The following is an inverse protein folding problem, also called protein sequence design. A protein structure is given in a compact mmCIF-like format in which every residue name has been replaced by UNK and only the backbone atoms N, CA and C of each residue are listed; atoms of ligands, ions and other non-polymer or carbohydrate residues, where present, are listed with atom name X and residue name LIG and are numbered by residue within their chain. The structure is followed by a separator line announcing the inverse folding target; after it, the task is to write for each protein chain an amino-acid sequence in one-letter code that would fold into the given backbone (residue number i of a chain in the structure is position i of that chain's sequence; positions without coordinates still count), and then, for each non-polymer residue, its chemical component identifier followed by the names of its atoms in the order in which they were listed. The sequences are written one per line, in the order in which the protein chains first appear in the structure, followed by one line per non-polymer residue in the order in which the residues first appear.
data_IF_411861367280
#
_entry.id   IF_411861367280
#
_cell.length_a   1.000
_cell.length_b   1.000
_cell.length_c   1.000
_cell.angle_alpha   90.00
_cell.angle_beta   90.00
_cell.angle_gamma   90.00
#
_symmetry.space_group_name_H-M   'P 1'
#
loop_
_entity.id
_entity.type
_entity.pdbx_description
1 polymer ?
#
# COMPACT_ATOMS: atom_id res chain seq x y z
N UNK A 1 61.04 -0.98 21.99
CA UNK A 1 60.81 -0.31 21.24
C UNK A 1 59.05 -0.68 20.78
N UNK A 2 59.04 -1.73 20.34
CA UNK A 2 57.78 -2.41 19.70
C UNK A 2 56.98 -2.64 20.61
N UNK A 3 56.99 -2.72 21.92
CA UNK A 3 55.99 -3.76 22.88
C UNK A 3 55.57 -2.45 23.92
N UNK A 4 56.18 -1.43 23.88
CA UNK A 4 55.90 0.07 24.23
C UNK A 4 54.18 0.63 23.57
N UNK A 5 54.58 1.05 22.37
CA UNK A 5 53.72 0.97 21.13
C UNK A 5 52.51 -0.16 21.34
N UNK A 6 52.74 -1.37 21.26
CA UNK A 6 51.50 -2.27 21.41
C UNK A 6 50.54 -1.87 22.84
N UNK A 7 51.27 -1.69 23.85
CA UNK A 7 50.35 -1.54 25.04
C UNK A 7 49.80 0.09 25.22
N UNK A 8 50.33 1.15 24.58
CA UNK A 8 49.96 2.15 24.03
C UNK A 8 48.82 2.34 22.70
N UNK A 9 48.71 1.02 22.06
CA UNK A 9 47.57 1.41 21.32
C UNK A 9 46.48 0.53 21.90
N UNK A 10 46.83 -0.59 22.36
CA UNK A 10 45.94 -1.21 23.31
C UNK A 10 44.76 -0.29 24.32
N UNK A 11 45.80 0.87 24.78
CA UNK A 11 45.22 1.47 25.82
C UNK A 11 44.14 2.55 25.06
N UNK A 12 44.93 2.71 23.95
CA UNK A 12 43.92 3.86 23.45
C UNK A 12 42.14 3.06 22.75
N UNK A 13 42.61 1.95 22.33
CA UNK A 13 41.67 1.18 21.90
C UNK A 13 40.41 1.10 22.86
N UNK A 14 41.19 0.44 23.97
CA UNK A 14 40.29 0.37 25.32
C UNK A 14 39.71 1.64 25.57
N UNK A 15 40.48 2.50 25.65
CA UNK A 15 39.83 4.02 25.87
C UNK A 15 38.84 4.49 25.23
N UNK A 16 38.63 4.11 23.53
CA UNK A 16 37.79 4.45 22.66
C UNK A 16 36.82 3.68 23.09
N UNK A 17 36.54 2.49 23.43
CA UNK A 17 35.80 1.79 23.76
C UNK A 17 34.65 1.76 24.91
N UNK A 18 35.42 2.22 25.87
CA UNK A 18 34.81 2.86 26.96
C UNK A 18 34.13 3.99 26.86
N UNK A 19 34.70 5.10 26.04
CA UNK A 19 33.91 6.29 26.24
C UNK A 19 32.30 5.98 25.10
N UNK A 20 32.71 4.98 24.06
CA UNK A 20 31.73 4.55 23.16
C UNK A 20 30.76 4.11 24.17
N UNK A 21 30.86 3.15 24.70
CA UNK A 21 30.54 2.61 25.79
C UNK A 21 29.25 3.49 27.03
N UNK A 22 30.50 4.67 27.46
CA UNK A 22 29.46 5.63 27.99
C UNK A 22 28.90 6.28 26.88
N UNK A 23 28.93 7.05 25.83
CA UNK A 23 28.15 7.87 25.02
C UNK A 23 27.00 7.25 24.76
N UNK A 24 26.97 5.80 24.39
CA UNK A 24 26.22 4.53 24.20
C UNK A 24 25.37 4.92 25.30
N UNK A 25 25.32 4.72 26.90
CA UNK A 25 24.50 4.83 27.95
C UNK A 25 24.45 5.92 28.43
N UNK A 26 24.74 7.10 27.72
CA UNK A 26 24.22 8.30 27.92
C UNK A 26 22.99 8.80 27.14
N UNK A 27 22.96 8.21 25.89
CA UNK A 27 22.32 8.16 24.59
C UNK A 27 21.07 7.35 25.17
N UNK A 28 21.05 5.80 25.71
CA UNK A 28 20.39 5.08 26.07
C UNK A 28 19.30 5.93 27.26
N UNK A 29 20.30 6.57 27.99
CA UNK A 29 19.60 7.32 29.49
C UNK A 29 18.80 8.42 28.57
N UNK A 30 19.51 9.32 27.90
CA UNK A 30 18.37 10.52 27.36
C UNK A 30 17.27 9.76 26.62
N UNK A 31 17.44 8.83 26.29
CA UNK A 31 15.85 8.33 25.38
C UNK A 31 15.11 7.97 27.07
N UNK A 32 15.45 7.56 27.63
CA UNK A 32 14.83 6.95 28.98
C UNK A 32 14.63 7.71 29.98
N UNK A 33 15.37 9.08 30.16
CA UNK A 33 15.11 10.12 31.04
C UNK A 33 14.18 11.26 30.75
N UNK A 34 13.01 11.07 30.61
CA UNK A 34 12.06 12.42 30.65
C UNK A 34 12.66 12.97 31.87
N UNK A 35 13.53 13.87 32.12
CA UNK A 35 12.92 14.40 33.22
C UNK A 35 12.34 15.71 32.97
N UNK A 36 11.12 15.43 33.06
CA UNK A 36 10.68 17.06 33.48
C UNK A 36 11.15 17.78 34.25
N UNK A 37 12.12 18.51 34.01
CA UNK A 37 12.33 19.76 34.31
C UNK A 37 11.13 20.63 34.57
N UNK A 38 10.83 20.76 35.60
CA UNK A 38 9.71 21.93 36.36
C UNK A 38 10.17 23.43 35.11
N UNK A 39 9.65 23.80 34.22
CA UNK A 39 9.75 24.87 33.48
C UNK A 39 9.69 25.82 34.57
N UNK A 40 11.67 26.74 34.13
CA UNK A 40 11.65 28.47 34.36
C UNK A 40 10.10 29.03 34.38
N UNK A 41 10.22 29.95 35.35
CA UNK A 41 9.31 31.09 34.68
C UNK A 41 8.74 31.75 33.39
N UNK A 42 7.88 31.77 32.24
CA UNK A 42 7.53 31.98 31.12
C UNK A 42 6.52 32.26 30.79
N UNK A 43 5.69 33.37 31.27
CA UNK A 43 4.83 33.52 30.87
C UNK A 43 3.67 32.97 29.74
N UNK A 44 2.26 32.96 30.68
CA UNK A 44 1.11 33.47 29.82
C UNK A 44 0.21 32.54 29.27
N UNK A 45 -0.66 32.19 30.48
CA UNK A 45 -2.41 32.45 29.42
C UNK A 45 -3.43 31.04 29.76
N UNK A 46 -4.26 31.09 30.92
CA UNK A 46 -4.78 30.56 30.91
C UNK A 46 -5.44 28.78 31.14
N UNK A 47 -5.77 28.90 32.14
CA UNK A 47 -7.38 27.81 31.81
C UNK A 47 -7.00 26.59 32.78
N UNK A 48 -7.68 25.99 33.94
CA UNK A 48 -7.90 25.14 34.61
C UNK A 48 -7.12 23.79 34.56
N UNK A 49 -7.29 23.09 35.81
CA UNK A 49 -7.67 22.78 36.73
C UNK A 49 -6.90 22.75 38.18
N UNK A 50 -7.02 22.94 39.27
CA UNK A 50 -6.92 23.25 40.85
C UNK A 50 -6.37 21.79 41.27
N UNK A 51 -5.33 21.82 41.54
CA UNK A 51 -4.57 21.00 42.21
C UNK A 51 -4.63 20.83 44.21
N UNK A 52 -5.76 20.29 44.58
CA UNK A 52 -6.41 20.54 46.23
C UNK A 52 -4.56 20.03 46.78
N UNK A 53 -4.02 21.20 47.02
CA UNK A 53 -2.54 20.27 47.92
C UNK A 53 -3.02 20.87 49.46
N UNK A 54 -3.74 19.55 50.13
CA UNK A 54 -3.46 19.84 51.88
C UNK A 54 -2.21 19.97 52.37
N UNK A 55 -2.08 21.17 52.39
CA UNK A 55 -0.96 21.63 53.48
C UNK A 55 -1.40 20.66 55.12
N UNK A 56 -0.86 20.25 55.63
CA UNK A 56 -0.51 19.00 56.80
C UNK A 56 -0.13 20.72 57.53
N UNK A 57 -0.88 21.21 58.42
CA UNK A 57 0.34 22.87 58.89
C UNK A 57 0.57 22.04 60.09
N UNK A 58 2.01 21.55 60.26
CA UNK A 58 2.57 21.10 61.78
C UNK A 58 2.85 21.56 62.83
N UNK A 59 2.29 23.04 62.71
CA UNK A 59 2.20 23.69 63.50
C UNK A 59 1.01 23.53 65.16
N UNK A 60 -0.34 22.70 64.26
CA UNK A 60 -1.23 22.87 64.93
C UNK A 60 -1.29 21.27 65.49
N UNK A 61 -0.63 20.39 65.77
CA UNK A 61 -0.25 19.09 65.68
C UNK A 61 0.34 18.97 67.16
N UNK A 62 1.44 20.01 66.95
CA UNK A 62 2.90 20.24 68.10
C UNK A 62 1.89 20.98 69.10
N UNK A 63 0.93 21.85 69.06
CA UNK A 63 0.25 22.38 70.38
C UNK A 63 -1.08 21.83 70.95
N UNK A 64 -1.37 20.67 70.51
CA UNK A 64 -2.12 19.73 70.83
C UNK A 64 -1.60 18.74 71.64
N UNK A 65 -0.35 17.87 71.25
CA UNK A 65 0.57 17.01 71.81
C UNK A 65 1.01 17.84 73.13
N UNK A 66 0.92 19.02 73.28
CA UNK A 66 1.68 19.86 73.98
C UNK A 66 0.77 20.21 74.84
N UNK A 67 -0.43 20.38 74.99
CA UNK A 67 -1.76 20.49 75.63
C UNK A 67 -2.00 19.18 76.40
N UNK A 68 -2.20 17.79 75.28
CA UNK A 68 -2.15 16.24 76.28
C UNK A 68 -1.08 16.15 77.48
N UNK A 69 0.19 16.67 76.75
CA UNK A 69 1.17 16.62 78.60
C UNK A 69 1.03 17.23 79.23
N UNK A 70 0.45 18.30 78.78
CA UNK A 70 -0.13 19.54 80.60
C UNK A 70 -1.24 19.21 81.14
N UNK A 71 -1.92 18.13 80.53
CA UNK A 71 -3.46 17.98 81.36
C UNK A 71 -3.07 15.96 81.88
N UNK A 72 -1.76 15.62 81.43
CA UNK A 72 -1.47 14.37 82.31
C UNK A 72 -0.98 15.15 83.41
N UNK A 73 0.20 16.38 83.58
CA UNK A 73 1.10 17.07 84.49
C UNK A 73 0.20 18.06 85.55
N UNK A 74 -0.84 18.28 84.71
CA UNK A 74 -1.53 19.25 85.69
C UNK A 74 -2.72 18.58 87.03
N UNK A 75 -2.98 17.76 87.19
CA UNK A 75 -3.74 16.91 87.91
C UNK A 75 -3.01 16.69 89.96
N UNK A 76 -2.11 17.54 90.09
CA UNK A 76 -1.29 16.92 91.18
C UNK A 76 -1.62 18.77 91.74
N UNK A 77 -2.32 19.26 92.24
CA UNK A 77 -2.56 19.90 94.00
C UNK A 77 -3.92 20.36 94.50
N UNK A 78 -4.39 20.26 95.98
CA UNK A 78 -5.73 20.10 96.74
C UNK A 78 -5.99 21.43 96.59
N UNK A 79 -7.36 21.25 97.11
CA UNK A 79 -8.73 22.23 97.53
C UNK A 79 -8.47 22.10 99.44
N UNK A 80 -9.01 22.76 99.57
CA UNK A 80 -8.55 23.02 101.09
C UNK A 80 -9.24 22.58 102.31
N UNK A 81 -9.70 22.20 103.31
CA UNK A 81 -9.44 21.03 104.48
C UNK A 81 -10.41 21.96 105.37
N UNK A 82 -12.02 21.47 105.33
CA UNK A 82 -13.12 22.12 106.47
C UNK A 82 -14.12 20.98 106.45
N UNK A 83 -14.82 19.96 107.19
CA UNK A 83 -14.50 19.64 108.54
C UNK A 83 -15.21 18.41 108.90
N UNK A 84 -14.64 17.91 110.08
CA UNK A 84 -15.27 16.66 110.79
C UNK A 84 -15.20 15.64 110.14
N UNK A 85 -14.56 14.29 111.13
CA UNK A 85 -15.05 13.10 111.15
C UNK A 85 -15.77 12.23 112.15
N UNK A 86 -16.35 10.97 112.52
CA UNK A 86 -15.58 9.64 111.93
C UNK A 86 -15.84 9.09 111.33
N UNK A 87 -15.47 8.07 110.32
CA UNK A 87 -14.40 6.80 110.97
C UNK A 87 -16.07 6.13 110.63
N UNK A 88 -15.77 5.32 109.66
CA UNK A 88 -15.61 3.82 109.41
C UNK A 88 -16.25 3.07 108.32
N UNK A 89 -16.81 3.37 107.25
CA UNK A 89 -17.44 3.05 105.99
C UNK A 89 -16.51 3.45 104.53
N UNK A 90 -15.51 4.55 104.58
CA UNK A 90 -14.76 4.77 102.97
C UNK A 90 -13.63 3.96 102.94
N UNK A 91 -12.94 3.05 103.57
CA UNK A 91 -11.82 2.38 103.36
C UNK A 91 -11.94 1.25 102.59
N UNK A 92 -13.32 0.88 102.93
CA UNK A 92 -13.52 -0.60 101.74
C UNK A 92 -14.09 -0.38 100.49
N UNK A 93 -14.62 0.73 100.33
CA UNK A 93 -14.99 1.17 98.98
C UNK A 93 -13.99 1.59 98.42
N UNK A 94 -12.73 2.60 98.79
CA UNK A 94 -11.37 2.70 97.77
C UNK A 94 -10.55 1.44 97.93
N UNK A 95 -10.80 0.48 98.54
CA UNK A 95 -10.48 -1.14 98.21
C UNK A 95 -10.67 -1.53 97.57
N UNK A 96 -12.28 -1.35 97.10
CA UNK A 96 -12.97 -2.22 96.06
C UNK A 96 -12.44 -1.63 94.60
N UNK A 97 -12.83 -0.46 94.83
CA UNK A 97 -11.88 0.60 93.35
C UNK A 97 -10.58 0.53 93.06
N UNK A 98 -9.82 0.06 94.05
CA UNK A 98 -8.21 -0.44 93.81
C UNK A 98 -8.26 -1.64 92.66
N UNK A 99 -8.73 -2.28 93.91
CA UNK A 99 -9.26 -4.02 93.04
C UNK A 99 -9.65 -4.08 91.53
N UNK A 100 -10.73 -3.02 91.43
CA UNK A 100 -11.93 -2.90 90.11
C UNK A 100 -10.37 -2.46 89.12
N UNK A 101 -9.83 -1.19 89.36
CA UNK A 101 -8.68 -0.65 88.74
C UNK A 101 -8.01 -1.88 88.22
N UNK A 102 -7.12 -2.78 89.40
CA UNK A 102 -6.08 -3.70 89.03
C UNK A 102 -6.61 -5.14 88.12
N UNK A 103 -7.82 -4.93 88.25
CA UNK A 103 -8.84 -5.68 87.51
C UNK A 103 -9.00 -5.83 85.82
N UNK A 104 -9.02 -4.02 85.65
CA UNK A 104 -9.33 -3.54 84.43
C UNK A 104 -8.16 -3.24 83.97
N UNK A 105 -6.69 -3.08 84.87
CA UNK A 105 -5.42 -3.03 83.94
C UNK A 105 -5.21 -4.57 83.58
N UNK A 106 -5.31 -5.47 84.45
CA UNK A 106 -5.03 -6.95 83.79
C UNK A 106 -5.96 -7.07 82.45
N UNK A 107 -6.77 -7.25 82.37
CA UNK A 107 -8.09 -6.90 81.35
C UNK A 107 -7.26 -6.25 80.14
N UNK A 108 -6.77 -5.11 80.30
CA UNK A 108 -6.56 -4.24 79.11
C UNK A 108 -5.26 -4.77 78.64
N UNK A 109 -3.89 -5.28 79.74
CA UNK A 109 -2.57 -6.39 79.37
C UNK A 109 -3.18 -7.21 78.60
N UNK A 110 -4.28 -8.30 78.42
CA UNK A 110 -4.57 -9.50 77.92
C UNK A 110 -4.78 -9.17 76.15
N UNK A 111 -5.46 -8.10 76.74
CA UNK A 111 -6.01 -7.12 75.10
C UNK A 111 -5.59 -7.21 74.50
N UNK A 112 -3.89 -6.37 74.92
CA UNK A 112 -3.23 -5.59 74.35
C UNK A 112 -2.20 -7.00 73.49
N UNK A 113 -1.74 -7.79 74.37
CA UNK A 113 -1.19 -8.97 73.97
C UNK A 113 -1.87 -9.77 72.90
N UNK A 114 -3.29 -10.01 72.97
CA UNK A 114 -4.50 -10.76 72.21
C UNK A 114 -4.07 -9.56 71.06
N UNK A 115 -4.05 -8.31 70.74
CA UNK A 115 -3.68 -7.75 69.53
C UNK A 115 -2.26 -7.75 68.59
N UNK A 116 -1.45 -7.63 70.16
CA UNK A 116 -0.22 -7.93 69.31
C UNK A 116 -0.37 -9.00 68.84
N UNK A 117 -0.36 -9.98 69.44
CA UNK A 117 -0.26 -11.59 68.38
C UNK A 117 -1.00 -11.51 67.31
N UNK A 118 -2.52 -10.87 67.44
CA UNK A 118 -3.09 -10.56 66.25
C UNK A 118 -2.17 -9.91 65.08
N UNK A 119 -1.75 -9.10 64.90
CA UNK A 119 -0.71 -8.34 64.51
C UNK A 119 0.76 -9.15 63.76
N UNK A 120 1.21 -9.93 64.43
CA UNK A 120 1.98 -10.93 64.22
C UNK A 120 2.01 -11.62 63.15
N UNK A 121 0.53 -12.39 63.51
CA UNK A 121 -0.37 -13.61 63.03
C UNK A 121 -0.29 -12.70 61.41
N UNK A 122 -1.07 -11.42 61.86
CA UNK A 122 -1.34 -10.75 60.13
C UNK A 122 -0.08 -10.55 59.61
N UNK A 123 1.16 -9.78 59.86
CA UNK A 123 3.06 -9.64 59.18
C UNK A 123 3.30 -11.29 58.86
N UNK A 124 3.19 -12.07 59.11
CA UNK A 124 3.19 -13.79 59.09
C UNK A 124 2.59 -14.01 57.79
N UNK A 125 1.43 -13.98 57.79
CA UNK A 125 0.13 -13.64 56.54
C UNK A 125 0.64 -13.18 55.55
N UNK A 126 1.14 -11.69 55.60
CA UNK A 126 1.55 -10.86 54.71
C UNK A 126 3.06 -11.47 53.92
N UNK A 127 3.79 -11.61 54.98
CA UNK A 127 5.08 -12.58 54.62
C UNK A 127 5.00 -13.56 53.62
N UNK A 128 3.94 -14.81 54.03
CA UNK A 128 3.79 -16.10 53.13
C UNK A 128 2.71 -15.62 52.30
N UNK A 129 2.35 -14.61 52.42
CA UNK A 129 1.26 -14.37 50.56
C UNK A 129 2.71 -13.20 49.91
N UNK A 130 3.43 -12.74 49.90
CA UNK A 130 4.28 -12.64 49.27
C UNK A 130 5.63 -13.10 49.02
N UNK A 131 5.74 -14.08 49.58
CA UNK A 131 6.65 -15.62 49.32
C UNK A 131 5.85 -16.12 47.93
N UNK A 132 4.53 -16.50 47.90
CA UNK A 132 3.56 -17.10 47.20
C UNK A 132 3.81 -16.40 45.60
N UNK A 133 3.47 -14.81 46.17
CA UNK A 133 3.45 -14.00 45.24
C UNK A 133 4.90 -13.80 44.03
N UNK A 134 5.54 -14.29 44.98
CA UNK A 134 7.10 -14.32 44.47
C UNK A 134 7.33 -15.36 43.64
N UNK A 135 6.62 -16.72 44.56
CA UNK A 135 7.17 -17.85 44.06
C UNK A 135 6.37 -17.88 42.56
N UNK A 136 4.96 -17.69 41.86
CA UNK A 136 4.28 -17.61 41.35
C UNK A 136 5.00 -16.31 40.24
N UNK A 137 5.34 -15.41 40.52
CA UNK A 137 6.00 -14.73 39.41
C UNK A 137 7.61 -15.65 38.92
N UNK A 138 8.13 -16.58 39.56
CA UNK A 138 8.97 -17.06 39.23
C UNK A 138 8.76 -17.97 38.27
N UNK A 139 7.65 -19.21 38.95
CA UNK A 139 7.31 -19.85 38.20
C UNK A 139 6.73 -19.56 36.28
N UNK A 140 5.78 -18.25 36.81
CA UNK A 140 5.64 -17.75 35.24
C UNK A 140 6.80 -17.29 34.23
N UNK A 141 8.43 -16.73 35.08
CA UNK A 141 8.89 -16.41 34.23
C UNK A 141 9.56 -17.80 33.39
N UNK A 142 9.65 -18.77 34.44
CA UNK A 142 10.01 -19.98 33.93
C UNK A 142 9.57 -20.70 32.71
N UNK A 143 8.17 -20.69 32.66
CA UNK A 143 7.02 -20.85 31.81
C UNK A 143 7.50 -20.05 30.54
N UNK A 144 7.46 -18.64 30.93
CA UNK A 144 8.09 -17.92 29.80
C UNK A 144 8.99 -18.13 28.79
N UNK A 145 9.94 -18.21 29.52
CA UNK A 145 11.41 -19.10 29.04
C UNK A 145 11.33 -20.20 28.17
N UNK A 146 10.78 -20.84 29.15
CA UNK A 146 10.33 -22.51 28.03
C UNK A 146 9.79 -22.19 26.46
N UNK A 147 8.76 -21.70 27.04
CA UNK A 147 7.42 -21.07 25.77
C UNK A 147 8.53 -20.19 24.58
N UNK A 148 9.34 -19.46 24.80
CA UNK A 148 10.01 -18.59 24.59
C UNK A 148 11.28 -19.32 23.15
N UNK A 149 12.17 -20.33 24.25
CA UNK A 149 12.49 -21.94 23.52
C UNK A 149 12.09 -22.66 23.05
N UNK A 150 10.93 -22.96 23.30
CA UNK A 150 10.22 -23.81 22.32
C UNK A 150 10.05 -23.19 20.95
N UNK A 151 8.81 -21.57 21.33
CA UNK A 151 9.07 -20.98 19.92
C UNK A 151 10.13 -20.55 18.60
N UNK A 152 11.23 -20.54 19.45
CA UNK A 152 12.53 -20.69 18.94
C UNK A 152 13.27 -21.62 18.05
N UNK A 153 12.79 -22.97 18.76
CA UNK A 153 12.95 -24.41 18.17
C UNK A 153 12.07 -24.67 17.11
N UNK A 154 10.84 -24.08 17.28
CA UNK A 154 9.83 -24.43 16.27
C UNK A 154 10.09 -23.70 15.02
N UNK A 155 10.60 -21.99 15.33
CA UNK A 155 11.06 -21.21 13.78
C UNK A 155 12.16 -21.62 13.46
N UNK A 156 13.15 -22.19 13.94
CA UNK A 156 14.51 -23.38 13.00
C UNK A 156 13.66 -24.30 12.63
N UNK A 157 13.14 -25.43 13.16
CA UNK A 157 12.19 -26.26 12.08
C UNK A 157 11.64 -25.83 11.08
N UNK A 158 10.93 -24.86 11.22
CA UNK A 158 10.12 -24.06 10.47
C UNK A 158 11.15 -23.69 9.13
N UNK A 159 12.24 -23.16 9.38
CA UNK A 159 13.19 -22.42 8.58
C UNK A 159 13.95 -23.14 8.10
N UNK A 160 14.39 -24.69 8.79
CA UNK A 160 14.82 -25.69 8.29
C UNK A 160 14.29 -26.45 6.68
N UNK A 161 13.10 -26.54 7.47
CA UNK A 161 12.09 -27.36 6.63
C UNK A 161 11.45 -26.18 5.16
N UNK A 162 11.94 -25.15 5.20
CA UNK A 162 11.45 -24.22 4.24
C UNK A 162 12.60 -24.03 3.21
N UNK A 163 14.13 -24.18 3.76
CA UNK A 163 15.14 -24.46 3.09
C UNK A 163 15.59 -25.62 2.51
N UNK A 164 15.01 -26.57 2.83
CA UNK A 164 14.86 -27.71 2.32
C UNK A 164 14.05 -27.87 1.21
N UNK A 165 12.62 -27.47 1.49
CA UNK A 165 11.91 -27.27 0.43
C UNK A 165 12.05 -26.02 -0.83
N UNK A 166 12.61 -25.30 -0.28
CA UNK A 166 13.41 -23.87 -1.20
C UNK A 166 14.08 -24.82 -1.93
N UNK A 167 15.48 -25.36 -1.85
CA UNK A 167 16.60 -26.39 -2.45
C UNK A 167 16.11 -27.21 -3.44
N UNK A 168 14.46 -28.10 -2.95
CA UNK A 168 14.11 -29.41 -3.58
C UNK A 168 13.56 -28.54 -4.89
N UNK A 169 12.56 -27.51 -4.27
CA UNK A 169 12.31 -26.87 -5.53
C UNK A 169 13.40 -26.20 -6.79
N UNK A 170 14.35 -25.83 -6.64
CA UNK A 170 15.25 -25.42 -7.41
C UNK A 170 15.82 -26.44 -7.94
N UNK A 171 16.34 -27.44 -7.49
CA UNK A 171 16.50 -28.88 -8.47
C UNK A 171 15.71 -29.03 -9.19
N UNK A 172 14.72 -29.11 -9.02
CA UNK A 172 13.01 -29.48 -9.40
C UNK A 172 13.47 -28.44 -10.76
N UNK A 173 13.43 -27.24 -10.66
CA UNK A 173 13.57 -26.22 -11.56
C UNK A 173 14.60 -26.69 -12.39
N UNK A 174 16.02 -26.85 -12.17
CA UNK A 174 17.19 -26.81 -12.40
C UNK A 174 17.16 -27.97 -13.72
N UNK A 175 16.50 -29.13 -13.10
CA UNK A 175 16.08 -30.54 -13.99
C UNK A 175 15.02 -30.00 -14.74
N UNK A 176 14.08 -29.20 -15.14
CA UNK A 176 13.61 -29.19 -15.91
C UNK A 176 14.03 -28.15 -16.67
N UNK A 177 14.96 -27.52 -16.33
CA UNK A 177 15.37 -26.41 -17.16
C UNK A 177 16.61 -27.09 -18.12
N UNK A 178 17.41 -28.06 -17.61
CA UNK A 178 17.81 -28.91 -18.32
C UNK A 178 17.15 -30.19 -19.71
N UNK A 179 16.12 -30.21 -19.01
CA UNK A 179 15.16 -31.32 -19.80
C UNK A 179 14.68 -30.30 -21.20
N UNK A 180 14.37 -28.96 -20.79
CA UNK A 180 13.77 -27.98 -22.10
C UNK A 180 14.91 -27.23 -22.67
N UNK A 181 16.05 -27.06 -22.15
CA UNK A 181 16.97 -27.19 -23.12
C UNK A 181 17.70 -28.19 -24.40
N UNK A 182 17.51 -29.48 -23.78
CA UNK A 182 17.90 -30.54 -24.24
C UNK A 182 16.79 -31.13 -25.19
N UNK A 183 15.72 -30.65 -25.10
CA UNK A 183 14.43 -31.02 -25.91
C UNK A 183 14.55 -29.43 -27.18
N UNK A 184 15.35 -28.47 -26.63
CA UNK A 184 15.07 -27.40 -27.78
C UNK A 184 16.27 -27.93 -28.33
N UNK A 185 17.37 -28.30 -28.07
CA UNK A 185 18.60 -28.86 -29.33
C UNK A 185 18.15 -30.01 -30.32
N UNK A 186 17.20 -30.88 -29.43
CA UNK A 186 17.04 -31.76 -30.47
C UNK A 186 16.03 -31.55 -31.78
N UNK A 187 15.41 -30.62 -31.02
CA UNK A 187 13.64 -29.92 -32.08
C UNK A 187 15.11 -28.65 -33.33
N UNK A 188 16.06 -28.59 -32.53
CA UNK A 188 17.20 -27.59 -33.55
C UNK A 188 17.53 -28.62 -34.77
N UNK A 189 18.22 -29.30 -34.45
CA UNK A 189 18.64 -30.41 -34.99
C UNK A 189 17.85 -31.43 -35.96
N UNK A 190 16.37 -31.81 -35.48
CA UNK A 190 15.89 -32.68 -36.16
C UNK A 190 15.13 -31.26 -37.36
N UNK A 191 15.13 -30.02 -37.09
CA UNK A 191 14.46 -29.08 -37.87
C UNK A 191 16.21 -28.72 -39.04
N UNK A 192 16.62 -29.23 -38.61
CA UNK A 192 18.36 -29.03 -39.30
C UNK A 192 18.24 -30.16 -40.46
N UNK A 193 17.66 -31.48 -39.84
CA UNK A 193 17.33 -32.42 -40.75
C UNK A 193 16.63 -32.22 -41.81
N UNK A 194 15.70 -32.18 -41.05
CA UNK A 194 14.05 -32.41 -42.53
C UNK A 194 14.75 -30.43 -43.24
N UNK A 195 15.36 -29.72 -42.80
CA UNK A 195 15.73 -28.59 -44.25
C UNK A 195 16.84 -28.99 -44.86
N UNK A 196 17.58 -29.83 -44.77
CA UNK A 196 18.90 -30.60 -45.58
C UNK A 196 18.14 -31.98 -46.43
N UNK A 197 17.07 -32.45 -45.81
CA UNK A 197 16.20 -33.37 -46.78
C UNK A 197 15.32 -32.62 -48.01
N UNK A 198 14.61 -31.65 -47.67
CA UNK A 198 14.07 -31.03 -48.02
C UNK A 198 14.72 -29.95 -49.64
N UNK A 199 16.04 -29.68 -49.48
CA UNK A 199 16.60 -29.37 -49.83
C UNK A 199 17.65 -30.67 -50.90
N UNK A 200 17.94 -31.17 -50.43
CA UNK A 200 18.30 -32.62 -51.35
C UNK A 200 16.91 -32.54 -52.34
N UNK A 201 15.35 -32.81 -51.92
CA UNK A 201 14.48 -33.29 -52.43
C UNK A 201 14.26 -32.38 -53.53
N UNK A 202 14.58 -30.37 -53.42
CA UNK A 202 14.39 -29.59 -54.11
C UNK A 202 15.10 -29.91 -55.48
N UNK A 203 16.85 -30.31 -55.22
CA UNK A 203 17.87 -30.21 -56.17
C UNK A 203 17.55 -31.38 -56.92
N UNK A 204 17.12 -32.54 -56.68
CA UNK A 204 16.50 -33.73 -57.40
C UNK A 204 15.37 -33.22 -58.50
N UNK A 205 14.34 -32.48 -58.09
CA UNK A 205 12.84 -31.44 -58.72
C UNK A 205 14.00 -30.62 -59.62
N UNK A 206 14.90 -29.67 -59.30
CA UNK A 206 15.57 -28.98 -60.36
C UNK A 206 16.18 -29.44 -61.21
N UNK A 207 17.00 -31.01 -61.26
CA UNK A 207 17.51 -31.74 -62.02
C UNK A 207 16.75 -32.34 -62.67
N UNK A 208 15.71 -32.63 -62.93
CA UNK A 208 14.60 -33.60 -63.52
C UNK A 208 14.13 -32.37 -64.29
N UNK A 209 13.52 -31.29 -63.71
CA UNK A 209 13.39 -30.15 -64.39
C UNK A 209 13.94 -29.64 -65.93
N UNK A 210 15.80 -29.86 -65.58
CA UNK A 210 16.71 -29.65 -66.07
C UNK A 210 16.57 -30.44 -67.45
N UNK A 211 16.56 -31.65 -67.00
CA UNK A 211 16.55 -32.53 -67.81
C UNK A 211 15.31 -32.78 -69.06
N UNK A 212 14.41 -32.25 -68.53
CA UNK A 212 13.29 -31.96 -69.03
C UNK A 212 13.12 -31.21 -70.55
N UNK A 213 13.53 -30.46 -69.63
CA UNK A 213 13.77 -29.26 -70.56
C UNK A 213 14.67 -28.94 -71.68
N UNK A 214 16.01 -29.70 -71.76
CA UNK A 214 16.70 -30.18 -72.41
C UNK A 214 16.39 -31.34 -73.37
N UNK A 215 15.55 -32.22 -73.06
CA UNK A 215 14.69 -32.90 -73.91
C UNK A 215 13.68 -32.58 -74.57
N UNK A 216 13.47 -31.26 -74.51
CA UNK A 216 12.21 -30.70 -74.78
C UNK A 216 13.20 -29.63 -76.24
N UNK A 217 14.01 -28.73 -75.51
CA UNK A 217 15.33 -28.46 -76.54
C UNK A 217 15.96 -28.93 -77.49
N UNK A 218 15.83 -29.86 -77.58
CA UNK A 218 16.61 -30.72 -78.38
C UNK A 218 15.57 -31.58 -79.35
N UNK A 219 14.07 -31.66 -78.82
CA UNK A 219 13.38 -31.76 -79.70
C UNK A 219 12.92 -30.37 -80.42
N UNK A 220 12.73 -29.35 -80.03
CA UNK A 220 12.37 -28.06 -81.23
C UNK A 220 13.52 -27.74 -81.78
N UNK A 221 14.86 -28.49 -81.89
CA UNK A 221 15.97 -27.99 -82.77
C UNK A 221 15.93 -29.46 -83.67
N UNK A 222 15.13 -30.40 -83.47
CA UNK A 222 15.30 -31.23 -84.74
C UNK A 222 14.31 -30.88 -85.25
N UNK A 223 13.42 -30.20 -84.82
CA UNK A 223 11.78 -29.99 -85.34
C UNK A 223 12.41 -28.60 -86.42
N UNK A 224 12.80 -27.84 -86.13
CA UNK A 224 13.88 -26.60 -87.13
C UNK A 224 14.95 -26.94 -88.01
N UNK A 225 15.67 -28.18 -87.88
CA UNK A 225 16.29 -28.86 -88.76
C UNK A 225 15.81 -29.18 -89.77
N UNK A 226 14.32 -29.82 -89.66
CA UNK A 226 13.51 -30.76 -90.54
C UNK A 226 12.72 -29.74 -91.24
N UNK A 227 12.42 -28.68 -91.03
CA UNK A 227 11.46 -27.35 -91.59
C UNK A 227 12.44 -26.52 -92.59
N UNK A 228 13.99 -26.38 -92.26
CA UNK A 228 14.74 -25.86 -93.41
C UNK A 228 15.76 -26.76 -93.96
N UNK A 229 15.05 -27.78 -94.02
CA UNK A 229 15.89 -29.01 -95.25
C UNK A 229 14.55 -29.07 -96.72
N UNK A 230 13.30 -29.05 -95.84
CA UNK A 230 11.91 -28.75 -97.08
C UNK A 230 11.50 -27.77 -97.47
N UNK A 231 12.57 -26.58 -97.27
CA UNK A 231 12.45 -25.45 -97.93
C UNK A 231 13.16 -24.93 -99.01
N UNK A 232 14.41 -25.91 -98.53
CA UNK A 232 15.49 -25.95 -99.70
C UNK A 232 15.56 -27.05 -101.26
N UNK A 233 14.27 -28.21 -101.04
CA UNK A 233 14.02 -28.57 -102.41
C UNK A 233 12.97 -27.95 -103.20
N UNK A 234 11.85 -27.39 -102.05
CA UNK A 234 10.91 -26.51 -102.96
C UNK A 234 11.33 -25.68 -103.84
N UNK A 235 12.97 -25.06 -103.46
CA UNK A 235 12.64 -23.45 -104.21
C UNK A 235 13.56 -24.08 -105.58
N UNK A 236 13.99 -25.48 -105.48
CA UNK A 236 14.71 -25.76 -107.11
C UNK A 236 13.47 -26.62 -107.89
N UNK A 237 12.63 -26.70 -108.03
CA UNK A 237 11.39 -27.35 -108.45
C UNK A 237 10.47 -26.30 -109.41
N UNK A 238 10.79 -24.97 -108.59
CA UNK A 238 9.68 -24.21 -109.67
C UNK A 238 10.05 -23.31 -110.30
N UNK A 239 11.26 -23.55 -110.53
CA UNK A 239 12.51 -22.91 -111.91
C UNK A 239 12.46 -23.27 -112.82
N UNK A 240 11.83 -24.17 -113.29
CA UNK A 240 12.01 -24.99 -114.78
C UNK A 240 10.58 -24.86 -114.91
N UNK A 241 9.37 -24.55 -114.33
CA UNK A 241 7.94 -25.07 -115.09
C UNK A 241 7.37 -23.36 -115.68
N UNK A 242 8.56 -22.14 -115.49
CA UNK A 242 7.68 -21.12 -116.34
C UNK A 242 8.03 -20.53 -117.68
N UNK A 243 8.47 -21.36 -118.44
CA UNK A 243 9.19 -20.98 -119.59
C UNK A 243 8.77 -21.43 -121.13
N UNK A 244 7.22 -22.52 -120.81
CA UNK A 244 6.16 -22.30 -121.89
C UNK A 244 5.11 -22.19 -121.18
N UNK A 245 4.19 -21.79 -122.24
CA UNK A 245 2.76 -21.56 -122.21
C UNK A 245 2.32 -20.15 -122.14
N UNK A 246 1.97 -19.79 -123.21
CA UNK A 246 0.36 -18.73 -122.83
C UNK A 246 1.27 -17.43 -123.08
N UNK A 247 2.27 -17.24 -123.83
CA UNK A 247 1.93 -16.68 -124.76
C UNK A 247 0.88 -17.01 -126.01
N UNK A 248 -0.33 -16.93 -125.27
CA UNK A 248 -1.49 -17.41 -126.31
C UNK A 248 -2.48 -16.18 -125.59
N UNK A 249 -3.02 -15.20 -126.34
CA UNK A 249 -4.47 -14.44 -126.48
C UNK A 249 -5.30 -13.62 -125.15
N UNK A 250 -4.73 -12.75 -124.84
CA UNK A 250 -5.65 -11.17 -125.59
C UNK A 250 -6.71 -11.50 -126.79
N UNK A 251 -7.93 -11.69 -125.88
CA UNK A 251 -9.46 -10.99 -126.05
C UNK A 251 -10.01 -11.62 -124.37
N UNK A 252 -10.33 -10.46 -123.72
CA UNK A 252 -11.17 -8.98 -124.12
C UNK A 252 -10.12 -8.00 -123.28
N UNK A 253 -9.87 -6.73 -123.51
CA UNK A 253 -9.86 -5.42 -122.80
C UNK A 253 -11.10 -4.85 -122.76
N UNK A 254 -12.08 -4.81 -122.19
CA UNK A 254 -13.38 -3.57 -121.54
C UNK A 254 -13.76 -4.14 -120.55
N UNK A 255 -13.23 -3.06 -119.58
CA UNK A 255 -12.89 -1.73 -119.56
C UNK A 255 -11.87 -1.68 -118.23
N UNK A 256 -10.62 -1.17 -118.92
CA UNK A 256 -9.18 -0.36 -118.23
C UNK A 256 -10.31 0.91 -117.74
N UNK A 257 -10.00 1.59 -116.74
CA UNK A 257 -9.90 2.75 -115.95
C UNK A 257 -11.18 3.54 -115.37
N UNK A 258 -10.04 3.32 -114.50
CA UNK A 258 -9.58 4.72 -113.72
C UNK A 258 -8.89 4.03 -112.42
N UNK A 259 -7.63 3.98 -112.15
CA UNK A 259 -6.18 4.83 -112.25
C UNK A 259 -6.31 5.96 -111.16
N UNK A 260 -5.53 5.71 -110.23
CA UNK A 260 -4.94 7.12 -109.52
C UNK A 260 -4.53 6.16 -108.18
N UNK A 261 -3.81 5.49 -107.89
CA UNK A 261 -2.21 5.88 -108.43
C UNK A 261 -1.87 7.05 -106.83
N UNK A 262 -1.53 6.43 -106.00
CA UNK A 262 0.06 7.33 -105.18
C UNK A 262 0.13 8.56 -104.52
N UNK A 263 -0.25 8.55 -103.45
CA UNK A 263 0.97 9.13 -102.94
C UNK A 263 0.54 9.91 -101.26
N UNK A 264 1.49 9.90 -100.11
CA UNK A 264 2.23 10.69 -99.18
C UNK A 264 0.93 10.88 -98.51
N UNK A 265 1.58 9.92 -97.12
CA UNK A 265 1.97 10.24 -95.92
C UNK A 265 1.82 11.78 -95.88
N UNK A 266 2.03 11.75 -94.28
CA UNK A 266 2.40 12.60 -93.06
C UNK A 266 1.37 13.76 -93.05
N UNK A 267 0.94 13.69 -91.55
CA UNK A 267 1.02 14.86 -90.68
C UNK A 267 -0.03 15.73 -90.46
N UNK A 268 -0.91 15.42 -88.68
CA UNK A 268 -1.18 16.22 -87.81
C UNK A 268 -1.32 15.34 -86.83
N UNK A 269 -0.22 15.42 -85.77
CA UNK A 269 -0.51 16.21 -84.54
C UNK A 269 -1.67 16.29 -83.56
N UNK A 270 -2.03 15.85 -82.31
CA UNK A 270 -0.63 15.96 -80.59
C UNK A 270 -1.78 15.18 -80.37
N UNK A 271 -1.53 14.85 -78.91
CA UNK A 271 -1.41 14.25 -77.65
C UNK A 271 -2.66 14.89 -77.05
N UNK A 272 -3.28 14.22 -76.34
CA UNK A 272 -3.85 14.51 -75.00
C UNK A 272 -5.19 13.28 -74.59
N UNK A 273 -5.34 12.44 -73.42
CA UNK A 273 -4.27 11.72 -72.42
C UNK A 273 -5.27 11.15 -71.40
N UNK A 274 -5.19 9.99 -70.70
CA UNK A 274 -5.60 9.57 -69.69
C UNK A 274 -6.57 9.18 -69.63
N UNK A 275 -6.62 7.06 -69.31
CA UNK A 275 -6.22 6.78 -68.56
C UNK A 275 -7.34 5.46 -67.76
N UNK A 276 -6.51 4.45 -68.02
CA UNK A 276 -6.97 3.35 -66.44
C UNK A 276 -7.87 1.95 -67.83
N UNK A 277 -7.03 1.17 -68.41
CA UNK A 277 -6.47 -0.27 -67.96
C UNK A 277 -6.01 0.09 -66.37
N UNK A 278 -6.86 -1.80 -66.37
CA UNK A 278 -6.21 -2.69 -66.30
C UNK A 278 -6.86 -3.65 -65.01
N UNK A 279 -7.08 -4.91 -65.32
CA UNK A 279 -6.79 -5.67 -64.29
C UNK A 279 -7.35 -5.39 -63.06
N UNK A 280 -8.59 -6.37 -62.19
CA UNK A 280 -8.15 -8.13 -61.74
C UNK A 280 -7.50 -7.57 -60.44
N UNK A 281 -8.39 -8.26 -59.74
CA UNK A 281 -8.29 -9.20 -58.53
C UNK A 281 -9.63 -9.32 -57.76
N UNK A 282 -9.23 -10.55 -57.48
CA UNK A 282 -9.81 -11.42 -55.95
C UNK A 282 -10.76 -10.48 -55.51
N UNK A 283 -11.77 -11.56 -54.91
CA UNK A 283 -12.36 -12.21 -53.97
C UNK A 283 -14.08 -12.12 -53.89
N UNK A 284 -14.93 -12.82 -53.95
CA UNK A 284 -15.93 -13.37 -53.80
C UNK A 284 -16.26 -14.93 -53.69
N UNK A 285 -16.08 -15.63 -53.34
CA UNK A 285 -16.41 -17.07 -52.70
C UNK A 285 -16.40 -17.14 -50.93
N UNK A 286 -16.27 -16.19 -50.40
CA UNK A 286 -16.23 -16.04 -48.67
C UNK A 286 -17.24 -16.41 -47.86
N UNK A 287 -18.53 -16.00 -48.62
CA UNK A 287 -19.24 -16.03 -47.86
C UNK A 287 -20.08 -17.40 -47.14
N UNK A 288 -18.76 -17.25 -46.24
CA UNK A 288 -19.46 -18.30 -45.20
C UNK A 288 -18.60 -18.23 -43.75
N UNK A 289 -18.01 -17.01 -43.16
CA UNK A 289 -17.44 -16.94 -41.78
C UNK A 289 -17.67 -15.45 -41.25
N UNK A 290 -19.12 -14.44 -41.23
CA UNK A 290 -19.27 -13.83 -40.21
C UNK A 290 -21.04 -13.81 -39.85
N UNK A 291 -21.09 -15.07 -39.42
CA UNK A 291 -22.53 -14.86 -38.72
C UNK A 291 -22.36 -14.79 -37.47
N UNK A 292 -20.99 -15.22 -36.87
CA UNK A 292 -21.21 -15.11 -35.02
C UNK A 292 -20.20 -14.51 -34.61
N UNK A 293 -20.03 -13.33 -35.21
CA UNK A 293 -18.61 -12.53 -34.57
C UNK A 293 -20.01 -10.78 -34.48
N UNK A 294 -21.08 -10.89 -34.76
CA UNK A 294 -22.53 -10.12 -34.75
C UNK A 294 -23.34 -10.14 -33.54
N UNK A 295 -23.13 -11.02 -32.87
CA UNK A 295 -24.18 -11.59 -32.15
C UNK A 295 -23.33 -10.98 -30.15
N UNK A 296 -22.33 -11.01 -30.24
CA UNK A 296 -21.71 -10.23 -29.10
C UNK A 296 -21.59 -8.89 -28.69
N UNK A 297 -21.49 -8.23 -29.71
CA UNK A 297 -21.36 -6.87 -29.64
C UNK A 297 -22.45 -5.75 -29.38
N UNK A 298 -23.52 -6.29 -29.45
CA UNK A 298 -25.10 -5.93 -29.25
C UNK A 298 -25.36 -5.84 -27.90
N UNK A 299 -24.72 -6.55 -27.04
CA UNK A 299 -25.04 -6.13 -25.62
C UNK A 299 -24.09 -5.67 -24.99
N UNK A 300 -23.08 -5.40 -25.67
CA UNK A 300 -22.07 -4.61 -24.18
C UNK A 300 -22.25 -2.87 -25.16
N UNK A 301 -23.09 -2.48 -25.95
CA UNK A 301 -23.41 -1.55 -26.53
C UNK A 301 -24.36 -0.57 -25.35
N UNK A 302 -25.54 -1.69 -25.08
CA UNK A 302 -26.68 -1.42 -24.48
C UNK A 302 -26.77 -1.24 -23.04
N UNK A 303 -25.11 -1.71 -22.46
CA UNK A 303 -24.87 -1.75 -20.78
C UNK A 303 -24.20 -0.42 -20.72
N UNK A 304 -23.27 0.15 -21.73
CA UNK A 304 -22.83 1.85 -21.57
C UNK A 304 -23.84 2.63 -21.60
N UNK A 305 -24.94 2.69 -22.58
CA UNK A 305 -26.06 3.69 -22.82
C UNK A 305 -26.97 4.11 -21.47
N UNK A 306 -26.76 2.94 -20.85
CA UNK A 306 -27.60 2.93 -19.51
C UNK A 306 -26.99 3.62 -18.31
N UNK A 307 -25.59 4.05 -18.55
CA UNK A 307 -24.57 4.46 -17.29
C UNK A 307 -24.75 5.77 -17.53
N UNK A 308 -24.77 6.54 -19.18
CA UNK A 308 -24.07 7.92 -19.46
C UNK A 308 -25.75 8.63 -19.21
N UNK A 309 -26.51 8.26 -19.04
CA UNK A 309 -28.10 8.93 -18.49
C UNK A 309 -28.24 8.85 -17.41
N UNK A 310 -27.52 8.05 -16.50
CA UNK A 310 -27.92 8.12 -15.23
C UNK A 310 -27.15 9.61 -14.44
N UNK A 311 -25.71 9.56 -15.12
CA UNK A 311 -24.74 10.84 -14.52
C UNK A 311 -25.22 12.50 -15.09
N UNK A 312 -25.41 12.22 -16.22
CA UNK A 312 -26.14 13.62 -16.88
C UNK A 312 -27.24 14.08 -16.23
N UNK A 313 -28.18 13.42 -15.95
CA UNK A 313 -29.46 13.24 -15.52
C UNK A 313 -29.11 13.96 -13.55
N UNK A 314 -27.89 13.79 -13.41
CA UNK A 314 -28.21 14.16 -11.72
C UNK A 314 -27.10 15.66 -11.71
N UNK A 315 -26.67 15.90 -12.72
CA UNK A 315 -25.50 16.90 -12.96
C UNK A 315 -26.83 18.47 -13.26
N UNK A 316 -27.46 17.83 -14.17
CA UNK A 316 -28.93 19.01 -14.64
C UNK A 316 -29.81 19.45 -13.55
N UNK A 317 -29.88 18.54 -12.05
CA UNK A 317 -30.54 18.82 -11.00
C UNK A 317 -29.84 19.54 -10.00
N UNK A 318 -28.08 19.38 -10.20
CA UNK A 318 -27.98 20.62 -9.05
C UNK A 318 -26.73 21.68 -9.62
N UNK A 319 -27.52 21.71 -10.60
CA UNK A 319 -26.53 23.44 -11.26
C UNK A 319 -28.17 24.58 -11.41
N UNK A 320 -28.90 24.51 -11.08
CA UNK A 320 -30.15 25.13 -11.48
C UNK A 320 -30.14 26.04 -12.30
N UNK A 321 -31.47 25.68 -13.44
CA UNK A 321 -32.07 25.89 -14.78
C UNK A 321 -33.61 25.30 -15.01
N UNK A 322 -34.40 26.09 -14.09
CA UNK A 322 -36.17 25.94 -14.44
C UNK A 322 -35.93 25.36 -16.01
N UNK A 323 -36.98 24.37 -15.51
CA UNK A 323 -38.47 23.35 -16.41
C UNK A 323 -39.37 23.40 -15.53
N UNK A 324 -40.06 24.35 -15.50
CA UNK A 324 -41.21 24.56 -15.45
C UNK A 324 -42.80 23.20 -14.92
N UNK A 325 -43.86 23.54 -14.07
CA UNK A 325 -45.02 23.58 -14.57
C UNK A 325 -45.92 22.88 -13.31
N UNK A 326 -45.88 23.50 -12.46
CA UNK A 326 -47.36 23.75 -11.62
C UNK A 326 -47.75 24.41 -10.49
N UNK A 327 -48.68 25.79 -10.39
CA UNK A 327 -49.34 26.25 -9.40
C UNK A 327 -48.93 27.07 -8.29
N UNK A 328 -49.06 28.13 -8.14
CA UNK A 328 -49.20 28.96 -6.71
C UNK A 328 -48.90 29.18 -5.24
N UNK A 329 -48.32 30.39 -5.21
CA UNK A 329 -48.46 31.20 -4.22
C UNK A 329 -47.28 31.85 -3.45
N UNK A 330 -47.62 33.16 -4.12
CA UNK A 330 -47.07 34.39 -3.76
C UNK A 330 -46.43 34.97 -2.32
N UNK A 331 -45.32 35.35 -2.02
CA UNK A 331 -45.08 36.36 -1.43
C UNK A 331 -43.01 36.09 -1.31
N UNK A 332 -42.54 36.47 -1.17
CA UNK A 332 -41.90 38.01 -1.34
C UNK A 332 -41.00 38.75 -0.36
N UNK A 333 -39.77 38.63 -0.32
CA UNK A 333 -39.21 40.20 -0.19
C UNK A 333 -37.35 39.88 -0.71
N UNK A 334 -37.41 41.67 -1.04
CA UNK A 334 -36.17 41.65 -1.57
C UNK A 334 -34.95 41.65 -0.31
N UNK A 335 -34.05 41.52 -0.10
CA UNK A 335 -32.80 43.18 -0.11
C UNK A 335 -31.40 42.00 -0.70
N UNK A 336 -30.76 42.52 -1.68
CA UNK A 336 -29.67 42.60 -2.34
C UNK A 336 -28.83 44.21 -2.45
N UNK A 337 -28.04 44.30 -1.16
CA UNK A 337 -27.25 45.36 -0.82
C UNK A 337 -26.47 45.49 0.26
N UNK A 338 -25.03 45.44 0.16
CA UNK A 338 -23.93 45.80 0.83
C UNK A 338 -24.05 45.73 2.34
N UNK A 339 -22.71 44.98 2.50
CA UNK A 339 -21.73 45.51 3.38
C UNK A 339 -20.34 44.46 3.47
N UNK A 340 -19.32 45.61 3.07
CA UNK A 340 -17.64 44.84 3.36
C UNK A 340 -17.48 45.21 4.93
N UNK A 341 -17.29 43.80 5.09
CA UNK A 341 -17.21 44.02 6.89
C UNK A 341 -15.17 42.42 7.12
N UNK A 342 -14.51 43.49 7.12
CA UNK A 342 -13.09 42.78 6.90
C UNK A 342 -12.74 42.08 8.46
N UNK A 343 -12.28 41.17 8.07
CA UNK A 343 -11.59 39.85 8.74
C UNK A 343 -10.58 39.18 8.42
N UNK A 344 -9.49 39.68 9.05
CA UNK A 344 -8.10 39.72 8.59
C UNK A 344 -7.61 37.99 8.91
N UNK A 345 -6.84 38.13 7.73
CA UNK A 345 -6.41 36.47 8.15
C UNK A 345 -5.45 36.50 6.74
N UNK A 346 -4.84 37.40 6.20
CA UNK A 346 -3.63 37.30 4.95
C UNK A 346 -3.62 36.21 4.38
N UNK A 347 -4.54 36.50 2.77
CA UNK A 347 -3.43 35.74 1.71
C UNK A 347 -2.20 36.79 1.47
N UNK A 348 -1.18 35.89 2.15
CA UNK A 348 0.25 36.46 1.78
C UNK A 348 0.83 35.77 0.21
N UNK A 349 1.06 36.81 -0.55
CA UNK A 349 1.42 36.10 -2.01
C UNK A 349 2.61 35.11 -2.06
N UNK A 350 2.65 34.97 -3.73
CA UNK A 350 3.43 33.68 -4.18
C UNK A 350 4.84 33.86 -3.24
N UNK A 351 4.77 32.58 -3.36
CA UNK A 351 6.36 31.99 -3.01
C UNK A 351 6.18 30.90 -2.93
N UNK A 352 6.07 29.81 -3.33
CA UNK A 352 7.28 28.42 -3.16
C UNK A 352 6.98 27.69 -1.66
N UNK A 353 6.26 26.61 -2.10
CA UNK A 353 6.60 25.07 -0.86
C UNK A 353 5.45 25.06 0.18
N UNK A 354 4.76 25.82 0.32
CA UNK A 354 3.66 25.20 1.50
C UNK A 354 2.59 24.43 1.33
N UNK A 355 2.70 23.22 1.69
CA UNK A 355 1.68 21.90 1.62
C UNK A 355 0.41 22.67 2.60
N UNK A 356 -0.45 22.86 1.52
CA UNK A 356 -1.98 22.92 2.20
C UNK A 356 -2.26 22.61 3.65
N UNK A 357 -2.30 23.31 4.96
CA UNK A 357 -2.90 22.81 5.89
C UNK A 357 -4.05 22.29 6.05
N UNK A 358 -4.71 22.67 4.73
CA UNK A 358 -6.45 22.45 5.11
C UNK A 358 -6.69 20.77 4.66
N UNK A 359 -5.47 20.33 3.40
CA UNK A 359 -5.61 18.81 3.64
C UNK A 359 -5.43 17.87 4.77
N UNK A 360 -4.57 18.13 5.91
CA UNK A 360 -4.71 17.54 6.50
C UNK A 360 -5.80 17.26 7.73
N UNK A 361 -6.49 18.67 7.56
CA UNK A 361 -7.99 18.40 8.18
C UNK A 361 -9.03 17.86 7.66
N UNK A 362 -8.58 17.91 6.57
CA UNK A 362 -9.84 16.98 5.40
C UNK A 362 -9.18 15.02 5.50
N UNK A 363 -8.28 15.00 5.62
CA UNK A 363 -8.21 13.45 5.93
C UNK A 363 -8.62 13.11 7.37
N UNK A 364 -8.26 14.03 8.36
CA UNK A 364 -8.50 14.16 9.65
C UNK A 364 -9.92 13.88 9.98
N UNK A 365 -10.87 14.64 9.44
CA UNK A 365 -12.34 14.70 9.12
C UNK A 365 -12.98 13.40 8.38
N UNK A 366 -12.50 13.06 7.94
CA UNK A 366 -12.90 11.97 6.31
C UNK A 366 -12.57 10.54 7.55
N UNK A 367 -11.32 10.52 8.58
CA UNK A 367 -11.30 9.27 9.08
C UNK A 367 -11.73 9.38 10.58
N UNK A 368 -11.98 10.38 11.28
CA UNK A 368 -12.84 10.92 12.33
C UNK A 368 -14.36 10.69 12.06
N UNK A 369 -15.01 10.44 11.14
CA UNK A 369 -16.26 10.33 10.56
C UNK A 369 -16.37 8.55 10.72
N UNK A 370 -15.39 7.90 10.16
CA UNK A 370 -15.37 6.55 9.93
C UNK A 370 -14.83 5.81 11.33
N UNK A 371 -14.17 6.10 12.69
CA UNK A 371 -14.15 6.19 13.70
C UNK A 371 -15.05 5.92 15.00
N UNK A 372 -15.29 4.53 15.19
CA UNK A 372 -16.35 4.58 16.05
C UNK A 372 -15.42 4.76 17.71
N UNK A 373 -16.24 6.21 17.97
CA UNK A 373 -15.75 6.67 19.05
C UNK A 373 -16.25 5.90 20.77
N UNK A 374 -15.83 4.92 21.55
CA UNK A 374 -16.16 5.07 22.49
C UNK A 374 -16.44 5.41 23.76
N UNK A 375 -16.90 5.45 25.11
CA UNK A 375 -16.51 6.57 25.78
C UNK A 375 -14.88 6.00 26.67
N UNK A 376 -14.88 5.01 26.52
CA UNK A 376 -13.82 4.28 27.26
C UNK A 376 -12.34 4.55 26.45
N UNK A 377 -12.32 5.71 25.53
CA UNK A 377 -11.46 6.17 24.81
C UNK A 377 -10.88 7.10 25.21
N UNK A 378 -11.58 7.72 26.27
CA UNK A 378 -11.27 9.29 26.88
C UNK A 378 -9.83 9.25 27.80
N UNK A 379 -9.13 10.24 27.23
CA UNK A 379 -8.11 10.46 28.13
C UNK A 379 -6.32 9.63 27.10
N UNK A 380 -6.85 8.67 26.62
CA UNK A 380 -6.00 7.55 25.50
C UNK A 380 -6.25 8.32 24.33
N UNK A 381 -4.94 8.08 23.52
CA UNK A 381 -4.80 8.32 22.07
C UNK A 381 -3.61 7.06 21.10
N UNK A 382 -4.21 6.82 20.65
CA UNK A 382 -3.70 5.79 19.31
C UNK A 382 -3.13 6.66 18.06
N UNK A 383 -1.57 6.87 17.67
CA UNK A 383 -0.83 7.22 16.76
C UNK A 383 -0.82 5.95 15.77
N UNK A 384 -0.97 6.26 14.42
CA UNK A 384 -1.08 5.37 13.13
C UNK A 384 -0.85 6.15 11.90
N UNK A 385 0.65 5.98 11.58
CA UNK A 385 1.07 6.00 10.19
C UNK A 385 0.04 5.64 8.88
N UNK A 386 -0.31 6.25 7.84
CA UNK A 386 -0.93 5.91 6.97
C UNK A 386 0.21 6.28 5.78
N UNK A 387 -0.03 5.25 4.75
CA UNK A 387 0.64 5.67 3.89
C UNK A 387 -0.59 5.91 2.51
N UNK A 388 -0.70 7.22 1.87
CA UNK A 388 -1.69 7.95 0.51
C UNK A 388 -1.17 7.19 -0.61
N UNK A 389 -1.81 7.15 -1.52
CA UNK A 389 -1.42 6.87 -2.82
C UNK A 389 -1.97 8.39 -3.45
N UNK A 390 -1.43 8.94 -4.82
CA UNK A 390 -1.80 10.13 -5.80
C UNK A 390 -3.08 9.82 -6.03
N UNK A 391 -3.49 9.23 -5.96
CA UNK A 391 -5.35 9.25 -6.00
C UNK A 391 -5.82 9.43 -4.72
N UNK A 392 -5.29 9.51 -3.56
CA UNK A 392 -5.98 9.02 -2.28
C UNK A 392 -6.24 7.87 -2.05
N UNK A 393 -6.15 6.95 -2.33
CA UNK A 393 -6.56 5.42 -2.00
C UNK A 393 -5.21 4.96 -0.36
N UNK A 394 -5.66 4.58 0.69
CA UNK A 394 -4.45 4.39 1.43
C UNK A 394 -3.69 2.96 1.19
N UNK A 395 -2.91 2.93 0.78
CA UNK A 395 -2.12 1.38 0.89
C UNK A 395 -1.46 0.43 1.74
N UNK A 396 -0.98 1.33 2.79
CA UNK A 396 -0.98 0.54 4.31
C UNK A 396 -1.10 1.30 5.50
N UNK A 397 -1.34 0.81 6.42
CA UNK A 397 -1.41 1.68 7.69
C UNK A 397 -0.22 1.13 9.13
N UNK A 398 0.60 1.47 9.58
CA UNK A 398 1.14 1.20 10.96
C UNK A 398 0.54 2.12 12.27
N UNK A 399 0.70 1.16 13.25
CA UNK A 399 0.47 1.37 14.52
C UNK A 399 1.53 1.87 15.17
N UNK A 400 1.96 2.95 15.75
CA UNK A 400 3.50 3.14 15.86
C UNK A 400 3.32 2.84 17.80
N UNK A 401 1.98 3.52 18.20
CA UNK A 401 2.16 3.53 19.71
C UNK A 401 0.32 4.03 19.80
N UNK A 402 0.20 3.43 20.78
CA UNK A 402 -1.41 3.51 21.90
C UNK A 402 -1.67 1.93 22.46
N UNK A 403 -2.95 2.40 23.42
CA UNK A 403 -3.48 1.59 23.73
C UNK A 403 -4.09 -0.07 22.80
N UNK A 404 -3.87 -1.10 22.69
CA UNK A 404 -4.38 -1.92 21.89
C UNK A 404 -5.87 -1.86 21.01
N UNK A 405 -7.33 -1.68 22.24
CA UNK A 405 -8.10 -1.20 22.05
C UNK A 405 -8.28 0.02 21.00
N UNK A 406 -7.76 0.92 21.24
CA UNK A 406 -8.21 2.56 20.99
C UNK A 406 -7.42 1.92 18.84
N UNK A 407 -6.14 1.50 18.99
CA UNK A 407 -5.85 0.90 18.08
C UNK A 407 -6.27 0.10 16.70
N UNK A 408 -6.91 -0.92 17.76
CA UNK A 408 -7.69 -1.82 16.80
C UNK A 408 -9.18 -0.71 16.09
N UNK A 409 -9.84 0.26 16.79
CA UNK A 409 -10.65 1.18 16.79
C UNK A 409 -10.28 1.85 15.35
N UNK A 410 -9.14 2.13 15.41
CA UNK A 410 -8.09 3.10 14.34
C UNK A 410 -8.11 2.83 13.26
N UNK A 411 -7.54 1.58 13.45
CA UNK A 411 -7.01 0.39 12.16
C UNK A 411 -8.32 0.10 11.52
N UNK A 412 -9.49 -0.35 12.51
CA UNK A 412 -10.73 -0.34 11.55
C UNK A 412 -11.40 0.41 11.05
N UNK A 413 -11.34 2.01 11.40
CA UNK A 413 -11.73 3.48 10.74
C UNK A 413 -10.78 3.76 9.42
N UNK A 414 -9.54 3.30 9.59
CA UNK A 414 -8.64 3.47 8.36
C UNK A 414 -9.04 2.46 7.43
N UNK A 415 -9.28 1.03 7.77
CA UNK A 415 -9.90 -0.17 6.60
C UNK A 415 -11.41 0.20 5.91
N UNK A 416 -12.33 0.89 6.72
CA UNK A 416 -13.23 0.80 6.42
C UNK A 416 -13.33 2.56 5.81
N UNK A 417 -12.49 3.65 5.68
CA UNK A 417 -12.40 4.57 5.50
C UNK A 417 -11.73 4.19 3.66
N UNK A 418 -10.71 3.37 3.31
CA UNK A 418 -10.53 3.14 2.10
C UNK A 418 -9.67 4.11 1.35
N UNK A 419 -9.92 4.95 1.06
CA UNK A 419 -9.24 6.17 0.98
C UNK A 419 -9.89 7.50 0.95
N UNK A 420 -8.92 8.71 1.43
CA UNK A 420 -8.96 10.00 1.85
C UNK A 420 -9.34 10.90 0.35
N UNK A 421 -9.73 12.29 0.79
CA UNK A 421 -9.72 13.34 -0.83
C UNK A 421 -8.25 13.26 -1.06
N UNK A 422 -8.29 13.37 -2.30
CA UNK A 422 -7.16 13.60 -3.31
C UNK A 422 -6.93 14.70 -2.90
N UNK A 423 -5.11 14.89 -2.96
CA UNK A 423 -4.15 16.17 -2.74
C UNK A 423 -4.88 16.84 -4.10
N UNK A 424 -4.46 18.08 -4.00
CA UNK A 424 -4.86 19.59 -5.11
C UNK A 424 -3.55 19.24 -5.73
N UNK A 425 -2.49 18.94 -5.95
CA UNK A 425 -1.03 19.54 -5.99
C UNK A 425 -0.21 18.63 -5.33
N UNK A 426 0.87 18.34 -6.45
CA UNK A 426 2.33 17.53 -6.08
C UNK A 426 2.78 17.79 -4.76
N UNK A 427 3.25 19.35 -4.41
CA UNK A 427 3.88 19.72 -3.14
C UNK A 427 2.65 19.04 -1.59
N UNK A 428 1.41 19.22 -1.60
CA UNK A 428 0.60 18.96 -0.54
C UNK A 428 0.72 17.11 -0.61
N UNK A 429 0.83 16.82 -1.68
CA UNK A 429 0.63 15.19 -1.45
C UNK A 429 2.26 14.89 -1.17
N UNK A 430 3.25 15.23 -1.64
CA UNK A 430 4.80 14.79 -0.70
C UNK A 430 4.88 15.20 0.57
N UNK A 431 4.26 16.37 0.70
CA UNK A 431 4.62 16.48 2.83
C UNK A 431 2.95 15.27 3.31
N UNK A 432 2.21 15.19 2.67
CA UNK A 432 1.01 14.55 3.27
C UNK A 432 0.81 13.05 2.64
N UNK A 433 2.22 12.75 1.95
CA UNK A 433 2.47 10.94 1.25
C UNK A 433 2.05 9.82 2.39
N UNK A 434 2.45 10.21 3.47
CA UNK A 434 2.54 9.63 5.10
C UNK A 434 2.38 9.82 6.38
N UNK A 435 1.54 10.31 6.30
CA UNK A 435 0.85 11.54 8.03
C UNK A 435 0.55 10.99 9.16
N UNK A 436 1.28 11.32 10.21
CA UNK A 436 1.12 10.18 11.41
C UNK A 436 -0.49 11.08 12.21
N UNK A 437 -1.70 10.29 12.09
CA UNK A 437 -3.10 10.41 12.36
C UNK A 437 -3.34 9.85 13.98
N UNK A 438 -3.55 10.53 14.56
CA UNK A 438 -4.08 10.60 16.51
C UNK A 438 -5.37 10.25 16.41
N UNK A 439 -5.71 8.96 17.04
CA UNK A 439 -6.67 8.79 17.37
C UNK A 439 -7.45 8.60 18.42
N UNK A 440 -8.41 9.18 18.94
CA UNK A 440 -8.57 9.47 20.20
C UNK A 440 -9.79 10.65 20.61
N UNK A 441 -10.56 10.08 21.93
CA UNK A 441 -11.54 10.82 22.01
C UNK A 441 -11.20 12.04 22.89
N UNK A 442 -11.21 13.29 22.19
CA UNK A 442 -11.11 14.68 22.69
C UNK A 442 -12.70 14.97 23.93
N UNK A 443 -12.71 14.55 25.00
CA UNK A 443 -13.24 15.31 25.72
C UNK A 443 -13.15 16.31 25.97
N UNK A 444 -14.31 17.44 25.82
CA UNK A 444 -13.37 19.31 25.99
C UNK A 444 -14.31 19.45 27.14
#
# INVERSE_FOLDING_TARGET
MRSQNDRLEFAIILSLLLHALLIGLLLLGSLFTNITLPPAAGGNGGDGEEFEAVMVDTGQVAAEYSRLQSDRKGNAQPKPMEETKPVEDVKEEVAEEVKQAKAELAEKQEREKALEEQRQAQLLAQQKRQEQIKQEQLKKEQQRQEQLKQEQLEKQKEEATRKKAAEAARLKAEAEAKRLEAAAKQAEEERKAKEALQKAEQQKKLEEQKKAQEAKEKAAQDAKLKAEKEAKEKAAAEAKAKAEKEAKEKAEKEAKAKAAAEAKAKAAADAKAKAAADAKAKADAEAKAAADAKAKADAEAKAAAARAKNNKALDDFLSGGDIGGGSTTKGGNKNSAGLSGNGNGKAVGDGQGTADRGYERLIKQKLSREYQVDPSFSGRECRVKINIERDGRISSHEVISGPPDICRAAVAAITRAQSVPKAKDDPTYNTYKSPIIKFGLKVL
#
